data_IF_555081416566
#
_entry.id   IF_555081416566
#
_cell.length_a   1.000
_cell.length_b   1.000
_cell.length_c   1.000
_cell.angle_alpha   90.00
_cell.angle_beta   90.00
_cell.angle_gamma   90.00
#
_symmetry.space_group_name_H-M   'P 1'
#
loop_
_entity.id
_entity.type
_entity.pdbx_description
1 polymer ?
#
# COMPACT_ATOMS: atom_id res chain seq x y z
N UNK A 1 -12.13 11.86 2.88
CA UNK A 1 -11.62 13.18 2.31
C UNK A 1 -10.08 13.55 2.92
N UNK A 2 -8.90 13.68 2.51
CA UNK A 2 -7.89 14.12 2.45
C UNK A 2 -7.51 15.17 2.84
N UNK A 3 -8.07 16.04 1.95
CA UNK A 3 -7.85 17.36 1.56
C UNK A 3 -9.09 18.49 2.12
N UNK A 4 -9.43 19.33 2.50
CA UNK A 4 -10.70 19.89 2.51
C UNK A 4 -11.32 20.53 1.02
N UNK A 5 -12.34 20.32 1.60
CA UNK A 5 -13.44 20.44 0.51
C UNK A 5 -13.72 19.49 -0.57
N UNK A 6 -13.24 18.19 0.11
CA UNK A 6 -12.97 16.74 -0.61
C UNK A 6 -12.23 17.18 -1.80
N UNK A 7 -11.05 18.18 -1.98
CA UNK A 7 -10.37 18.37 -3.04
C UNK A 7 -9.36 16.99 -3.12
N UNK A 8 -9.06 16.12 -1.62
CA UNK A 8 -8.15 15.61 -1.62
C UNK A 8 -8.76 13.70 -1.53
N UNK A 9 -8.17 12.92 -2.05
CA UNK A 9 -9.05 11.57 -2.06
C UNK A 9 -8.15 10.56 -1.90
N UNK A 10 -8.32 9.56 -0.77
CA UNK A 10 -7.98 8.01 -0.78
C UNK A 10 -8.84 7.25 -0.61
N UNK A 11 -8.85 6.37 -1.54
CA UNK A 11 -10.04 4.99 -1.61
C UNK A 11 -9.01 3.94 -2.05
N UNK A 12 -9.76 2.69 -1.08
CA UNK A 12 -9.27 1.50 -0.84
C UNK A 12 -10.05 0.77 -2.42
N UNK A 13 -9.56 0.18 -3.65
CA UNK A 13 -10.43 0.11 -4.67
C UNK A 13 -10.46 -1.49 -4.44
N UNK A 14 -9.42 -2.15 -3.89
CA UNK A 14 -9.22 -3.72 -3.50
C UNK A 14 -8.12 -4.53 -3.05
N UNK A 15 -7.81 -4.83 -2.02
CA UNK A 15 -7.31 -5.56 -1.40
C UNK A 15 -6.86 -7.58 -1.90
N UNK A 16 -5.33 -7.47 -1.56
CA UNK A 16 -5.01 -9.20 -2.03
C UNK A 16 -4.14 -9.20 -0.67
N UNK A 17 -4.72 -10.25 -0.06
CA UNK A 17 -3.90 -10.84 1.55
C UNK A 17 -4.81 -10.28 2.41
N UNK A 18 -4.23 -11.40 3.62
CA UNK A 18 -4.57 -10.88 4.98
C UNK A 18 -3.44 -11.15 6.02
N UNK A 19 -3.37 -11.53 7.25
CA UNK A 19 -2.43 -11.84 8.28
C UNK A 19 -2.21 -13.18 7.60
N UNK A 20 -2.92 -13.85 7.70
CA UNK A 20 -3.32 -15.43 7.10
C UNK A 20 -2.10 -15.47 5.92
N UNK A 21 -2.08 -14.59 4.86
CA UNK A 21 -1.49 -14.72 3.57
C UNK A 21 0.09 -14.61 4.44
N UNK A 22 0.23 -13.68 4.99
CA UNK A 22 1.75 -13.07 5.48
C UNK A 22 2.12 -14.23 6.24
N UNK A 23 1.53 -15.11 7.24
CA UNK A 23 1.87 -16.27 7.96
C UNK A 23 2.09 -17.46 7.45
N UNK A 24 1.16 -18.02 6.12
CA UNK A 24 1.42 -18.92 5.30
C UNK A 24 2.27 -19.23 4.18
N UNK A 25 3.08 -17.70 4.06
CA UNK A 25 4.09 -17.46 2.96
C UNK A 25 5.41 -17.72 3.72
N UNK A 26 5.57 -16.97 4.65
CA UNK A 26 6.54 -17.44 6.01
C UNK A 26 6.77 -18.67 6.52
N UNK A 27 5.27 -19.09 6.83
CA UNK A 27 5.43 -20.98 6.79
C UNK A 27 5.71 -21.61 5.90
N UNK A 28 5.82 -21.24 4.39
CA UNK A 28 6.22 -22.30 2.77
C UNK A 28 7.60 -22.43 3.32
N UNK A 29 8.56 -21.82 3.77
CA UNK A 29 9.93 -21.76 4.13
C UNK A 29 10.28 -23.11 5.03
N UNK A 30 9.26 -23.52 5.98
CA UNK A 30 9.27 -24.24 7.28
C UNK A 30 8.89 -25.51 6.75
N UNK A 31 10.19 -26.55 6.62
CA UNK A 31 10.06 -27.82 6.10
C UNK A 31 9.62 -28.69 7.36
N UNK A 32 9.07 -30.28 7.05
CA UNK A 32 8.70 -30.69 7.86
C UNK A 32 9.61 -31.18 9.16
N UNK A 33 9.16 -30.19 10.45
CA UNK A 33 10.21 -30.78 11.32
C UNK A 33 10.19 -29.42 12.74
N UNK A 34 9.86 -28.75 12.13
CA UNK A 34 9.96 -27.20 13.43
C UNK A 34 8.96 -26.73 13.74
N UNK A 35 9.21 -27.04 15.29
CA UNK A 35 8.51 -26.34 16.34
C UNK A 35 6.88 -26.15 16.37
N UNK A 36 6.86 -26.32 17.98
CA UNK A 36 5.26 -25.77 18.39
C UNK A 36 4.51 -24.44 17.84
N UNK A 37 3.60 -24.49 17.26
CA UNK A 37 2.95 -23.17 16.66
C UNK A 37 3.33 -22.47 17.40
N UNK A 38 3.84 -21.46 16.94
CA UNK A 38 4.04 -19.78 17.52
C UNK A 38 2.56 -19.22 16.87
N UNK A 39 2.26 -18.62 17.96
CA UNK A 39 0.97 -17.89 17.43
C UNK A 39 0.90 -17.37 16.24
N UNK A 40 0.23 -16.79 15.60
CA UNK A 40 -0.25 -16.03 13.92
C UNK A 40 0.82 -14.39 14.45
N UNK A 41 0.27 -13.78 15.28
CA UNK A 41 0.40 -12.55 15.58
C UNK A 41 2.07 -12.38 16.18
N UNK A 42 2.37 -13.50 17.15
CA UNK A 42 4.01 -13.66 17.24
C UNK A 42 4.82 -13.81 16.03
N UNK A 43 4.27 -14.33 15.01
CA UNK A 43 5.05 -14.68 14.26
C UNK A 43 5.11 -13.41 13.10
N UNK A 44 4.18 -12.81 12.81
CA UNK A 44 4.38 -11.52 12.24
C UNK A 44 5.17 -10.41 12.78
N UNK A 45 5.03 -10.35 13.82
CA UNK A 45 5.61 -9.50 14.99
C UNK A 45 7.15 -10.18 14.52
N UNK A 46 7.57 -11.39 14.90
CA UNK A 46 8.66 -11.74 14.57
C UNK A 46 9.57 -11.10 13.72
N UNK A 47 8.81 -11.32 12.49
CA UNK A 47 9.01 -11.02 10.76
C UNK A 47 9.36 -9.81 10.74
N UNK A 48 8.57 -8.76 10.94
CA UNK A 48 8.91 -7.19 11.02
C UNK A 48 10.07 -6.92 11.99
N UNK A 49 10.25 -7.02 13.29
CA UNK A 49 11.73 -7.30 14.53
C UNK A 49 12.71 -7.77 13.42
N UNK A 50 12.71 -8.47 12.71
CA UNK A 50 13.57 -9.33 12.08
C UNK A 50 13.92 -8.94 10.72
N UNK A 51 13.41 -7.86 9.98
CA UNK A 51 12.89 -7.36 8.86
C UNK A 51 13.17 -8.38 7.99
N UNK A 52 12.21 -9.45 7.97
CA UNK A 52 12.05 -10.43 7.02
C UNK A 52 10.35 -10.16 6.20
N UNK A 53 10.85 -9.40 5.39
CA UNK A 53 10.29 -8.47 4.41
C UNK A 53 9.24 -9.23 3.33
N UNK A 54 10.13 -10.20 2.85
CA UNK A 54 9.74 -11.37 1.81
C UNK A 54 8.16 -11.17 1.87
N UNK A 55 7.81 -12.05 3.35
CA UNK A 55 6.26 -12.66 3.00
C UNK A 55 4.92 -11.98 2.87
N UNK A 56 6.36 -10.04 3.78
CA UNK A 56 4.56 -9.04 3.30
C UNK A 56 4.87 -8.59 2.09
N UNK A 57 5.37 -8.86 1.27
CA UNK A 57 4.91 -8.62 -0.32
C UNK A 57 4.15 -9.53 -0.94
N UNK A 58 3.41 -10.65 -0.31
CA UNK A 58 2.25 -11.45 -0.37
C UNK A 58 0.78 -10.56 -0.39
N UNK A 59 1.22 -9.57 0.18
CA UNK A 59 -0.12 -8.53 0.05
C UNK A 59 -0.02 -6.86 -0.71
N UNK A 60 -1.20 -7.08 -1.53
CA UNK A 60 -0.88 -5.94 -2.11
C UNK A 60 -2.49 -5.10 -1.84
N UNK A 61 -2.10 -3.96 -2.06
CA UNK A 61 -3.17 -2.55 -2.00
C UNK A 61 -3.15 -1.75 -3.18
N UNK A 62 -4.71 -1.71 -3.82
CA UNK A 62 -4.83 -0.84 -4.74
C UNK A 62 -5.51 -0.12 -4.46
N UNK A 63 -5.15 1.28 -5.35
CA UNK A 63 -5.69 2.79 -4.55
C UNK A 63 -6.02 3.54 -5.33
N UNK A 64 -7.10 4.04 -5.01
CA UNK A 64 -7.50 5.61 -6.03
C UNK A 64 -7.42 6.79 -5.30
N UNK A 65 -6.30 7.55 -5.71
CA UNK A 65 -5.72 8.77 -4.94
C UNK A 65 -5.97 10.20 -6.08
N UNK A 66 -6.64 11.00 -5.34
CA UNK A 66 -6.65 12.27 -5.98
C UNK A 66 -6.02 13.48 -4.61
N UNK A 67 -4.75 13.80 -5.36
CA UNK A 67 -4.18 14.30 -4.94
C UNK A 67 -3.50 15.94 -5.70
N UNK A 68 -2.74 17.02 -5.17
CA UNK A 68 -2.06 17.99 -6.18
C UNK A 68 -1.05 17.13 -6.85
N UNK A 69 -0.23 18.12 -7.95
CA UNK A 69 0.80 17.40 -8.60
C UNK A 69 1.89 17.54 -8.00
N UNK A 70 2.16 18.42 -7.13
CA UNK A 70 3.40 18.47 -6.28
C UNK A 70 3.28 17.17 -5.29
N UNK A 71 2.27 16.75 -4.55
CA UNK A 71 2.16 15.45 -3.51
C UNK A 71 2.46 14.12 -4.66
N UNK A 72 1.49 14.32 -5.86
CA UNK A 72 2.25 13.20 -7.17
C UNK A 72 3.90 12.91 -7.51
N UNK A 73 4.37 14.09 -7.36
CA UNK A 73 5.79 13.82 -7.74
C UNK A 73 6.64 13.21 -6.37
N UNK A 74 6.49 13.54 -5.64
CA UNK A 74 7.22 13.21 -4.16
C UNK A 74 6.36 11.36 -4.28
N UNK A 75 5.35 10.81 -4.10
CA UNK A 75 4.82 9.88 -4.42
C UNK A 75 5.23 8.99 -5.69
N UNK A 76 5.69 9.77 -6.34
CA UNK A 76 5.98 8.81 -7.62
C UNK A 76 7.09 8.38 -7.54
N UNK A 77 8.19 9.22 -6.69
CA UNK A 77 9.34 8.58 -6.50
C UNK A 77 9.50 7.68 -5.97
N UNK A 78 8.51 6.41 -5.84
CA UNK A 78 8.31 5.09 -4.65
C UNK A 78 7.97 4.38 -5.67
N UNK A 79 9.66 4.08 -6.55
CA UNK A 79 9.87 3.01 -7.69
C UNK A 79 9.10 1.73 -7.78
N UNK A 80 8.66 0.83 -6.39
CA UNK A 80 8.57 -0.62 -6.30
C UNK A 80 6.94 -0.40 -6.50
N UNK A 81 6.27 0.27 -6.65
CA UNK A 81 4.56 0.91 -6.80
C UNK A 81 4.55 0.68 -8.36
N UNK A 82 3.22 0.21 -8.82
CA UNK A 82 2.70 -0.18 -10.15
C UNK A 82 1.61 1.48 -10.43
N UNK A 83 2.12 2.50 -11.09
CA UNK A 83 0.84 4.04 -11.13
C UNK A 83 0.73 4.19 -12.31
N UNK A 84 -0.72 4.49 -12.35
CA UNK A 84 -1.26 4.83 -13.81
C UNK A 84 -2.22 6.19 -13.22
N UNK A 85 -2.29 7.21 -13.95
CA UNK A 85 -2.54 8.50 -13.29
C UNK A 85 -3.69 9.20 -14.96
N UNK A 86 -4.68 9.89 -14.59
CA UNK A 86 -4.80 10.43 -15.47
C UNK A 86 -3.88 11.88 -15.97
N UNK A 87 -4.18 11.80 -17.56
CA UNK A 87 -3.41 11.94 -18.58
C UNK A 87 -3.79 13.77 -19.17
N UNK A 88 -3.66 14.59 -18.22
CA UNK A 88 -3.86 15.93 -19.60
C UNK A 88 -3.77 15.98 -20.88
N UNK A 89 -2.57 14.87 -21.55
CA UNK A 89 -2.52 14.90 -23.12
C UNK A 89 -3.47 14.40 -23.63
N UNK A 90 -4.58 13.47 -22.92
CA UNK A 90 -5.83 13.15 -23.62
C UNK A 90 -7.10 13.46 -23.14
N UNK A 91 -7.24 14.30 -22.44
CA UNK A 91 -8.43 14.62 -21.79
C UNK A 91 -8.21 16.09 -20.94
N UNK A 92 -9.32 16.55 -20.86
CA UNK A 92 -9.36 18.03 -20.15
C UNK A 92 -9.41 17.98 -18.68
N UNK A 93 -8.16 18.75 -18.16
CA UNK A 93 -8.07 18.94 -16.89
C UNK A 93 -8.92 19.60 -16.12
N UNK A 94 -9.54 18.89 -14.98
CA UNK A 94 -10.75 19.59 -14.15
C UNK A 94 -9.99 20.88 -13.51
N UNK A 95 -10.89 21.79 -13.49
CA UNK A 95 -10.57 22.90 -12.67
C UNK A 95 -10.58 23.05 -11.25
N UNK A 96 -9.52 22.44 -10.79
CA UNK A 96 -9.57 22.31 -9.72
C UNK A 96 -8.21 22.26 -8.71
N UNK A 97 -7.66 23.41 -7.74
CA UNK A 97 -6.42 23.43 -7.07
C UNK A 97 -6.53 23.43 -6.16
N UNK A 98 -5.46 22.95 -5.16
CA UNK A 98 -5.13 22.98 -3.42
C UNK A 98 -4.97 24.45 -3.05
N UNK A 99 -5.96 24.80 -1.70
CA UNK A 99 -4.81 25.85 -1.61
C UNK A 99 -5.12 25.63 -0.02
N UNK A 100 -4.20 25.55 0.67
CA UNK A 100 -3.49 25.39 2.22
C UNK A 100 -4.96 26.27 2.89
N UNK A 101 -5.10 25.56 4.21
CA UNK A 101 -5.96 26.35 5.31
C UNK A 101 -4.59 27.59 6.02
N UNK A 102 -5.64 28.93 6.09
CA UNK A 102 -5.09 29.60 6.84
C UNK A 102 -4.08 29.64 8.48
#
# INVERSE_FOLDING_TARGET
PILEEGKGLIQVIDYQGNDQTIVNAARVSYGKGTKKKSDDRSLIRYLMRHQHTTPFEMCELTLRVKAPIFVAREWMRHRTASINEYSGRYSEMPDEYYYPPE
#
